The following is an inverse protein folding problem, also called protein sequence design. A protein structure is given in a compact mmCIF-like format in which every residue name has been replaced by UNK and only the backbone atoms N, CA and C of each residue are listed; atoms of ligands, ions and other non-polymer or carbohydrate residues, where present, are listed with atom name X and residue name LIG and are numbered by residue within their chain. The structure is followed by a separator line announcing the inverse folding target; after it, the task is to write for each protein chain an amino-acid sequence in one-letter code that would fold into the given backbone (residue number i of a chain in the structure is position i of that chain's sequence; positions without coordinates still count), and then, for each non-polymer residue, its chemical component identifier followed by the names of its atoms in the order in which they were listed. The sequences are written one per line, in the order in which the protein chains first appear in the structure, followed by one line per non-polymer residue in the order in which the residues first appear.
data_IF_019912955486
#
_entry.id   IF_019912955486
#
_cell.length_a   1.000
_cell.length_b   1.000
_cell.length_c   1.000
_cell.angle_alpha   90.00
_cell.angle_beta   90.00
_cell.angle_gamma   90.00
#
_symmetry.space_group_name_H-M   'P 1'
#
loop_
_entity.id
_entity.type
_entity.pdbx_description
1 polymer ?
#
# COMPACT_ATOMS: atom_id res chain seq x y z
N UNK A 1 16.88 5.00 7.46
CA UNK A 1 16.78 3.77 8.84
C UNK A 1 15.71 2.95 8.13
N UNK A 2 15.95 2.01 7.45
CA UNK A 2 15.45 1.33 7.11
C UNK A 2 14.26 0.14 8.25
N UNK A 3 13.45 0.40 8.51
CA UNK A 3 12.81 -0.78 9.70
C UNK A 3 11.97 -2.02 8.87
N UNK A 4 13.18 -2.73 8.66
CA UNK A 4 12.42 -4.61 8.49
C UNK A 4 11.19 -5.02 9.44
N UNK A 5 10.45 -4.99 9.00
CA UNK A 5 9.03 -5.31 10.07
C UNK A 5 8.86 -6.77 9.25
N UNK A 6 9.26 -7.63 10.37
CA UNK A 6 9.06 -8.82 10.02
C UNK A 6 7.23 -9.51 10.36
N UNK A 7 6.68 -9.54 9.22
CA UNK A 7 5.45 -10.18 9.34
C UNK A 7 5.40 -11.47 10.15
N UNK A 8 4.56 -12.10 11.11
CA UNK A 8 4.80 -13.43 11.39
C UNK A 8 3.57 -13.82 11.18
N UNK A 9 3.21 -14.57 10.59
CA UNK A 9 2.05 -15.56 10.15
C UNK A 9 1.37 -16.47 11.11
N UNK A 10 0.44 -16.16 11.98
CA UNK A 10 -0.02 -17.00 13.10
C UNK A 10 -1.17 -18.39 12.29
N UNK A 11 -0.80 -19.50 12.12
CA UNK A 11 -1.61 -20.44 11.71
C UNK A 11 -2.10 -21.16 13.11
N UNK A 12 -3.27 -20.75 12.82
CA UNK A 12 -4.46 -21.23 14.07
C UNK A 12 -4.55 -22.84 13.91
N UNK A 13 -3.75 -23.58 14.57
CA UNK A 13 -3.96 -25.19 14.96
C UNK A 13 -5.24 -25.28 15.49
N UNK A 14 -6.23 -26.20 15.03
CA UNK A 14 -7.66 -26.63 15.32
C UNK A 14 -6.86 -27.86 16.57
N UNK A 15 -7.29 -26.98 18.20
CA UNK A 15 -7.16 -28.62 18.67
C UNK A 15 -9.21 -28.53 18.91
N UNK A 16 -9.25 -29.85 18.62
CA UNK A 16 -10.52 -30.75 18.62
C UNK A 16 -10.60 -31.05 20.00
N UNK A 17 -11.81 -31.16 20.99
CA UNK A 17 -11.63 -31.69 21.96
C UNK A 17 -13.43 -31.86 22.79
N UNK A 18 -13.58 -32.74 22.73
CA UNK A 18 -14.86 -33.55 22.70
C UNK A 18 -15.64 -33.29 24.21
N UNK A 19 -16.82 -33.30 24.09
CA UNK A 19 -17.44 -34.32 25.51
C UNK A 19 -17.89 -32.88 26.33
N UNK A 20 -19.09 -32.82 26.86
CA UNK A 20 -20.77 -33.69 26.90
C UNK A 20 -22.09 -33.03 27.95
N UNK A 21 -22.85 -33.32 26.99
CA UNK A 21 -23.89 -33.27 27.55
C UNK A 21 -24.17 -32.43 29.38
N UNK A 22 -25.27 -31.73 29.54
CA UNK A 22 -26.71 -32.48 30.46
C UNK A 22 -27.90 -31.15 29.94
N UNK A 23 -29.00 -31.18 30.21
CA UNK A 23 -30.08 -31.15 30.21
C UNK A 23 -30.43 -30.38 31.70
N UNK A 24 -31.17 -29.14 31.73
CA UNK A 24 -32.36 -28.91 32.34
C UNK A 24 -33.46 -28.08 31.45
N UNK A 25 -34.41 -28.31 31.69
CA UNK A 25 -35.93 -27.30 31.38
C UNK A 25 -35.85 -26.96 32.49
N UNK A 26 -36.63 -25.73 32.82
CA UNK A 26 -37.93 -25.63 33.43
C UNK A 26 -38.46 -23.93 32.83
N UNK A 27 -40.07 -24.16 32.51
CA UNK A 27 -41.11 -22.97 32.12
C UNK A 27 -41.15 -21.57 33.06
N UNK A 28 -41.93 -21.09 32.14
CA UNK A 28 -42.95 -20.20 32.98
C UNK A 28 -43.04 -19.23 33.69
N UNK A 29 -43.31 -17.74 32.99
CA UNK A 29 -44.64 -17.30 33.26
C UNK A 29 -44.85 -15.88 32.57
N UNK A 30 -46.09 -15.76 32.09
CA UNK A 30 -46.94 -14.49 31.58
C UNK A 30 -46.97 -13.30 32.68
N UNK A 31 -46.89 -12.32 31.95
CA UNK A 31 -47.18 -11.13 32.95
C UNK A 31 -47.44 -9.77 32.26
N UNK A 32 -48.98 -9.55 31.59
CA UNK A 32 -49.43 -8.65 30.93
C UNK A 32 -49.28 -7.20 32.08
N UNK A 33 -49.08 -5.99 31.51
CA UNK A 33 -49.89 -4.77 32.36
C UNK A 33 -49.97 -3.84 30.99
N UNK A 34 -50.79 -3.32 30.99
CA UNK A 34 -51.03 -2.22 29.64
C UNK A 34 -51.24 -1.07 31.09
N UNK A 35 -51.30 0.53 30.61
CA UNK A 35 -51.69 1.26 30.72
C UNK A 35 -50.60 2.41 30.50
N UNK A 36 -50.70 3.74 30.54
CA UNK A 36 -51.91 4.94 29.72
C UNK A 36 -50.86 6.06 29.53
N UNK A 37 -51.94 6.51 28.27
CA UNK A 37 -51.50 7.75 27.37
C UNK A 37 -51.56 8.82 28.61
N UNK A 38 -50.62 10.07 28.44
CA UNK A 38 -50.93 11.07 28.85
C UNK A 38 -50.44 11.91 27.97
N UNK A 39 -50.75 12.42 26.94
CA UNK A 39 -50.24 13.83 26.11
C UNK A 39 -50.53 15.18 26.76
N UNK A 40 -50.14 16.53 26.30
CA UNK A 40 -48.87 17.25 26.12
C UNK A 40 -48.70 18.54 27.25
N UNK A 41 -47.62 18.97 26.74
CA UNK A 41 -47.52 20.41 27.51
C UNK A 41 -46.15 20.93 26.76
N UNK A 42 -46.39 21.78 25.76
CA UNK A 42 -46.01 23.28 24.56
C UNK A 42 -44.63 23.25 25.05
N UNK A 43 -44.27 23.78 23.97
CA UNK A 43 -43.13 24.76 23.15
C UNK A 43 -42.36 25.39 23.90
N UNK A 44 -40.99 25.09 23.84
CA UNK A 44 -39.82 25.83 23.57
C UNK A 44 -38.78 25.43 22.67
N UNK A 45 -38.75 26.76 21.80
CA UNK A 45 -38.02 26.74 20.41
C UNK A 45 -36.73 26.31 20.62
N UNK A 46 -36.36 26.17 18.86
CA UNK A 46 -35.41 25.68 18.54
C UNK A 46 -34.03 26.41 19.14
N UNK A 47 -33.25 25.73 19.74
CA UNK A 47 -31.59 26.18 19.93
C UNK A 47 -31.06 25.66 18.63
N UNK A 48 -30.19 26.73 18.34
CA UNK A 48 -29.59 26.94 16.75
C UNK A 48 -27.85 25.80 17.57
N UNK A 49 -27.85 24.88 16.56
CA UNK A 49 -27.03 24.09 16.53
C UNK A 49 -25.88 24.88 16.99
N UNK A 50 -25.11 24.41 18.05
CA UNK A 50 -23.86 25.44 18.26
C UNK A 50 -22.76 25.00 17.01
N UNK A 51 -22.34 25.41 16.27
CA UNK A 51 -21.13 25.23 15.30
C UNK A 51 -19.54 24.67 16.13
N UNK A 52 -19.52 23.30 15.93
CA UNK A 52 -18.16 23.08 16.68
C UNK A 52 -16.89 24.22 15.90
N UNK A 53 -16.53 25.12 16.75
CA UNK A 53 -15.55 26.28 16.25
C UNK A 53 -14.00 25.38 16.86
N UNK A 54 -14.07 24.53 15.67
CA UNK A 54 -12.53 23.90 15.37
C UNK A 54 -11.66 24.57 14.28
N UNK A 55 -11.70 25.84 14.40
CA UNK A 55 -10.12 26.09 13.24
C UNK A 55 -9.01 25.55 13.58
N UNK A 56 -8.88 24.44 13.56
CA UNK A 56 -7.33 23.86 13.69
C UNK A 56 -6.94 24.21 12.03
N UNK A 57 -5.86 24.97 12.08
CA UNK A 57 -5.30 25.44 11.27
C UNK A 57 -4.80 24.42 10.70
N UNK A 58 -5.03 24.12 9.42
CA UNK A 58 -4.87 23.24 8.29
C UNK A 58 -3.62 22.03 8.28
N UNK A 59 -2.52 21.96 9.18
CA UNK A 59 -1.90 20.52 8.84
C UNK A 59 -2.57 19.37 9.44
N UNK A 60 -2.33 18.67 8.04
CA UNK A 60 -2.75 17.44 8.09
C UNK A 60 -2.17 16.86 8.69
N UNK A 61 -2.33 15.53 9.67
CA UNK A 61 -1.37 14.99 10.28
C UNK A 61 -0.52 13.97 8.87
N UNK A 62 0.35 13.56 9.12
CA UNK A 62 0.54 12.36 8.28
C UNK A 62 0.30 11.26 8.25
N UNK A 63 0.62 10.56 7.31
CA UNK A 63 -0.66 8.83 7.34
C UNK A 63 0.56 7.85 6.59
N UNK A 64 0.28 6.77 7.00
CA UNK A 64 1.14 5.58 6.73
C UNK A 64 0.06 5.10 5.49
N UNK A 65 0.79 4.80 4.15
CA UNK A 65 0.02 4.53 3.19
C UNK A 65 0.97 2.94 2.86
N UNK A 66 -0.30 1.61 3.20
CA UNK A 66 0.63 0.35 3.06
C UNK A 66 -0.83 -0.03 2.02
N UNK A 67 0.36 -0.83 1.09
CA UNK A 67 0.21 -1.56 -0.01
C UNK A 67 0.42 -3.09 -0.03
N UNK A 68 -0.74 -4.48 -0.10
CA UNK A 68 -0.37 -5.38 -0.36
C UNK A 68 0.60 -5.85 -1.50
N UNK A 69 0.60 -6.84 -1.66
CA UNK A 69 1.04 -7.99 -2.84
C UNK A 69 -0.28 -7.97 -3.84
N UNK A 70 -1.26 -8.27 -3.39
CA UNK A 70 -2.05 -8.48 -3.97
C UNK A 70 -2.83 -7.36 -4.39
N UNK A 71 -2.61 -6.10 -4.61
CA UNK A 71 -2.84 -5.03 -4.65
C UNK A 71 -4.32 -4.15 -3.72
N UNK A 72 -4.03 -4.45 -2.47
CA UNK A 72 -5.50 -3.80 -2.08
C UNK A 72 -4.34 -2.19 -1.15
N UNK A 73 -4.82 -1.23 -0.70
CA UNK A 73 -4.15 -0.17 -0.43
C UNK A 73 -5.19 0.09 0.57
N UNK A 74 -4.56 0.95 2.30
CA UNK A 74 -5.27 1.54 3.08
C UNK A 74 -4.32 2.26 3.42
N UNK A 75 -4.81 3.87 4.52
CA UNK A 75 -4.36 4.75 4.93
C UNK A 75 -4.51 4.40 6.50
N UNK A 76 -3.48 5.03 7.14
CA UNK A 76 -3.86 4.93 8.44
C UNK A 76 -3.36 6.35 8.99
N UNK A 77 -3.28 6.90 10.19
CA UNK A 77 -2.82 8.27 10.63
C UNK A 77 -1.99 7.83 11.26
N UNK A 78 -0.54 8.21 11.24
CA UNK A 78 0.13 7.63 11.90
C UNK A 78 0.94 7.91 13.34
N UNK A 79 -0.06 8.83 14.13
CA UNK A 79 -0.64 8.62 15.47
C UNK A 79 -1.27 7.63 16.24
N UNK A 80 -1.43 6.61 14.82
CA UNK A 80 -1.99 4.90 15.36
C UNK A 80 -1.38 4.59 15.61
N UNK A 81 0.24 4.50 15.85
CA UNK A 81 1.46 3.51 15.83
C UNK A 81 2.11 4.20 16.74
N UNK A 82 1.95 5.13 17.69
CA UNK A 82 2.67 5.67 18.69
C UNK A 82 3.05 5.07 19.99
N UNK A 83 2.21 4.44 20.46
CA UNK A 83 2.52 3.17 21.23
C UNK A 83 2.35 1.92 21.13
N UNK A 84 3.57 1.62 20.56
CA UNK A 84 3.77 -0.05 20.01
C UNK A 84 4.13 -0.67 21.26
N UNK A 85 3.21 -1.58 21.84
CA UNK A 85 3.88 -2.69 22.84
C UNK A 85 5.03 -3.78 22.12
N UNK A 86 5.54 -4.26 23.26
CA UNK A 86 6.84 -4.84 22.93
C UNK A 86 6.21 -6.35 21.87
N UNK A 87 5.11 -6.80 22.31
CA UNK A 87 4.37 -7.88 21.37
C UNK A 87 3.83 -7.36 19.79
N UNK A 88 4.40 -5.92 19.35
CA UNK A 88 3.67 -5.10 18.32
C UNK A 88 2.57 -5.09 18.15
N UNK A 89 1.91 -4.31 17.20
CA UNK A 89 0.56 -4.47 16.73
C UNK A 89 0.80 -4.19 15.44
N UNK A 90 -1.07 -5.07 15.40
CA UNK A 90 -2.00 -5.56 14.36
C UNK A 90 -2.04 -4.59 13.14
N UNK A 91 -0.76 -3.97 12.08
CA UNK A 91 -1.18 -2.92 11.14
C UNK A 91 -1.78 -3.31 10.36
N UNK A 92 -2.52 -4.15 9.79
CA UNK A 92 -3.72 -4.45 8.51
C UNK A 92 -3.90 -6.17 8.79
N UNK A 93 -5.39 -6.18 8.48
CA UNK A 93 -5.95 -7.78 8.31
C UNK A 93 -5.52 -7.71 7.04
N UNK A 94 -4.97 -9.18 6.93
CA UNK A 94 -4.44 -9.64 5.38
C UNK A 94 -5.53 -10.54 4.66
N UNK A 95 -5.72 -10.87 3.90
CA UNK A 95 -6.72 -11.42 3.25
C UNK A 95 -5.91 -13.08 2.78
N UNK A 96 -6.30 -14.26 3.15
CA UNK A 96 -5.39 -15.36 2.46
C UNK A 96 -5.08 -15.72 1.38
N UNK A 97 -3.27 -15.58 1.53
CA UNK A 97 -2.32 -15.77 0.56
C UNK A 97 -1.86 -13.91 -0.08
N UNK A 98 -2.30 -13.77 0.93
CA UNK A 98 -1.72 -11.56 0.38
C UNK A 98 -1.29 -11.83 1.76
N UNK A 99 0.07 -10.55 1.42
CA UNK A 99 1.38 -10.01 2.22
C UNK A 99 1.31 -8.57 2.13
N UNK A 100 1.76 -7.77 3.04
CA UNK A 100 1.96 -6.42 3.52
C UNK A 100 3.40 -6.68 2.96
N UNK A 101 3.77 -5.96 1.61
CA UNK A 101 4.72 -5.47 0.75
C UNK A 101 5.20 -4.08 0.97
N UNK A 102 4.27 -3.24 0.68
CA UNK A 102 4.68 -1.95 0.95
C UNK A 102 4.43 -0.80 1.68
N UNK A 103 5.02 0.04 2.31
CA UNK A 103 4.68 1.08 3.42
C UNK A 103 4.99 2.19 3.19
N UNK A 104 4.81 3.25 3.35
CA UNK A 104 5.27 4.84 2.69
C UNK A 104 4.91 5.77 3.78
N UNK A 105 5.67 6.62 3.79
CA UNK A 105 4.53 7.81 4.68
C UNK A 105 4.46 9.14 4.00
N UNK A 106 3.35 9.37 3.71
CA UNK A 106 2.41 10.35 3.19
C UNK A 106 2.16 11.60 3.68
N UNK A 107 2.00 12.72 3.41
CA UNK A 107 1.13 14.05 4.00
C UNK A 107 -0.19 13.90 3.80
N UNK A 108 -0.67 13.10 3.02
CA UNK A 108 -2.36 12.93 3.32
C UNK A 108 -3.08 13.42 2.17
N UNK A 109 -2.31 14.25 1.24
CA UNK A 109 -2.08 15.14 0.03
C UNK A 109 -2.09 15.08 -1.48
N UNK A 110 -0.77 14.26 -1.39
CA UNK A 110 -0.21 13.20 -1.92
C UNK A 110 -0.74 12.51 -3.17
N UNK A 111 -0.04 12.53 -4.54
CA UNK A 111 -0.57 11.42 -5.39
C UNK A 111 0.63 10.02 -4.78
N UNK A 112 -0.60 8.57 -4.91
CA UNK A 112 0.91 7.48 -4.84
C UNK A 112 0.95 6.95 -6.79
N UNK A 113 2.02 6.33 -7.05
CA UNK A 113 2.18 5.36 -7.79
C UNK A 113 2.15 3.80 -7.60
N UNK A 114 1.54 3.22 -7.88
CA UNK A 114 1.10 1.81 -8.38
C UNK A 114 2.28 0.79 -9.58
N UNK A 115 2.77 0.11 -9.15
CA UNK A 115 3.17 -0.25 -10.28
C UNK A 115 3.25 -2.19 -10.24
N UNK A 116 3.28 -3.14 -11.44
CA UNK A 116 2.87 -4.64 -11.09
C UNK A 116 4.25 -4.70 -11.57
N UNK A 117 4.76 -6.08 -11.06
CA UNK A 117 5.09 -6.81 -11.93
C UNK A 117 5.41 -7.49 -13.50
N UNK A 118 4.30 -7.27 -13.91
CA UNK A 118 3.49 -7.31 -15.39
C UNK A 118 3.85 -6.03 -16.55
N UNK A 119 4.08 -4.94 -15.57
CA UNK A 119 4.55 -3.75 -16.41
C UNK A 119 3.30 -2.64 -16.20
N UNK A 120 2.48 -2.97 -15.47
CA UNK A 120 1.36 -2.06 -15.27
C UNK A 120 1.46 -0.87 -14.35
N UNK A 121 1.52 0.32 -14.21
CA UNK A 121 1.29 1.13 -13.38
C UNK A 121 0.09 2.26 -13.28
N UNK A 122 0.03 2.81 -12.04
CA UNK A 122 -1.24 3.16 -12.11
C UNK A 122 -0.93 4.39 -10.75
N UNK A 123 -1.33 5.51 -11.59
CA UNK A 123 -1.11 7.00 -10.89
C UNK A 123 -2.54 7.43 -9.97
N UNK A 124 -2.44 7.97 -8.93
CA UNK A 124 -3.67 8.34 -8.36
C UNK A 124 -3.73 9.55 -7.17
N UNK A 125 -4.45 10.23 -6.86
CA UNK A 125 -4.42 10.79 -5.36
C UNK A 125 -4.88 9.93 -4.18
N UNK A 126 -3.72 9.87 -3.30
CA UNK A 126 -4.23 9.40 -1.52
C UNK A 126 -5.15 9.67 -1.07
N UNK A 127 -5.69 11.07 -1.27
CA UNK A 127 -7.19 11.06 -1.18
C UNK A 127 -8.05 10.50 -1.74
N UNK A 128 -7.88 9.76 -2.12
CA UNK A 128 -9.26 8.57 -3.21
C UNK A 128 -8.80 7.08 -2.12
N UNK A 129 -7.89 7.24 -0.88
CA UNK A 129 -8.08 6.14 0.11
C UNK A 129 -7.99 6.61 1.14
N UNK A 130 -9.68 6.16 1.73
CA UNK A 130 -9.75 6.85 3.15
C UNK A 130 -9.14 6.67 4.34
N UNK A 131 -9.07 7.39 5.18
CA UNK A 131 -8.34 7.05 6.39
C UNK A 131 -9.01 6.20 7.30
N UNK A 132 -8.65 5.01 7.77
CA UNK A 132 -8.69 3.45 7.70
C UNK A 132 -8.09 3.54 9.31
N UNK A 133 -8.76 2.85 10.71
CA UNK A 133 -8.36 2.07 11.62
C UNK A 133 -7.47 1.12 10.90
N UNK A 134 -6.57 0.52 12.27
CA UNK A 134 -5.36 -0.46 11.99
C UNK A 134 -5.87 -1.38 11.73
N UNK A 135 -6.54 -2.27 12.13
CA UNK A 135 -7.17 -3.77 11.62
C UNK A 135 -8.54 -3.62 10.51
N UNK A 136 -8.58 -2.65 9.72
CA UNK A 136 -9.15 -2.54 8.13
C UNK A 136 -8.11 -3.27 7.39
N UNK A 137 -8.63 -3.96 6.32
CA UNK A 137 -8.26 -4.74 5.34
C UNK A 137 -8.14 -3.86 4.55
N UNK A 138 -8.11 -3.00 4.15
CA UNK A 138 -7.68 -1.94 2.94
C UNK A 138 -9.19 -1.63 1.60
N UNK A 139 -8.75 -1.26 0.65
CA UNK A 139 -9.62 -0.50 -0.32
C UNK A 139 -8.75 -1.53 -1.69
N UNK A 140 -9.02 -1.68 -3.15
CA UNK A 140 -8.45 -2.34 -3.52
C UNK A 140 -7.57 -0.94 -4.62
N UNK A 141 -6.29 -0.85 -4.40
CA UNK A 141 -5.56 -0.18 -5.18
C UNK A 141 -5.71 0.03 -6.81
N UNK A 142 -5.53 -1.25 -7.38
CA UNK A 142 -5.11 -1.00 -8.51
C UNK A 142 -5.91 -3.23 -8.84
N UNK A 143 -5.79 -3.24 -9.82
CA UNK A 143 -6.73 -4.47 -10.80
C UNK A 143 -5.49 -4.86 -11.35
N UNK A 144 -5.28 -5.92 -10.85
CA UNK A 144 -4.80 -7.10 -11.59
C UNK A 144 -4.97 -7.84 -12.40
N UNK A 145 -4.19 -7.95 -14.04
CA UNK A 145 -4.97 -8.25 -15.05
C UNK A 145 -4.99 -9.83 -15.70
N UNK A 146 -3.76 -9.88 -14.92
CA UNK A 146 -3.61 -11.31 -15.66
C UNK A 146 -2.89 -12.33 -13.96
N UNK A 147 -3.09 -13.52 -14.12
CA UNK A 147 -2.65 -14.63 -13.75
C UNK A 147 -1.33 -14.22 -13.29
N UNK A 148 -0.63 -14.70 -11.54
CA UNK A 148 1.04 -14.05 -11.67
C UNK A 148 1.26 -12.86 -11.70
N UNK A 149 -0.07 -11.85 -11.69
CA UNK A 149 0.78 -10.26 -11.56
C UNK A 149 0.66 -9.86 -10.05
N UNK A 150 1.48 -9.36 -9.61
CA UNK A 150 1.70 -8.82 -8.44
C UNK A 150 1.96 -6.92 -8.20
N UNK A 151 2.18 -6.78 -7.11
CA UNK A 151 2.63 -5.27 -7.03
C UNK A 151 4.17 -5.51 -6.99
N UNK A 152 4.52 -4.76 -7.90
CA UNK A 152 6.19 -4.40 -7.87
C UNK A 152 6.91 -3.18 -7.22
N UNK A 153 6.01 -2.64 -6.78
CA UNK A 153 5.97 -1.08 -6.42
C UNK A 153 5.18 -0.06 -6.01
N UNK A 154 5.31 0.45 -4.92
CA UNK A 154 4.56 1.83 -4.08
C UNK A 154 4.88 2.47 -4.00
N UNK A 155 4.76 3.94 -4.41
CA UNK A 155 5.91 5.16 -4.03
C UNK A 155 4.87 6.05 -4.27
N UNK A 156 5.46 7.14 -3.16
CA UNK A 156 4.69 8.92 -3.39
C UNK A 156 5.56 8.85 -4.58
N UNK A 157 4.49 9.88 -5.34
CA UNK A 157 5.27 10.85 -5.98
C UNK A 157 5.83 12.20 -5.55
N UNK A 158 7.35 12.28 -5.41
CA UNK A 158 7.83 13.91 -5.71
C UNK A 158 7.98 14.58 -6.72
N UNK A 159 8.02 15.88 -6.35
CA UNK A 159 8.04 16.88 -7.65
C UNK A 159 9.06 16.79 -8.97
N UNK A 160 9.41 17.30 -9.47
CA UNK A 160 10.66 16.57 -10.64
C UNK A 160 11.24 14.99 -10.40
N UNK A 161 10.27 14.03 -9.97
CA UNK A 161 10.89 12.97 -10.10
C UNK A 161 11.06 12.14 -10.93
N UNK A 162 11.21 11.06 -11.52
CA UNK A 162 11.11 9.91 -12.17
C UNK A 162 10.59 8.66 -11.73
N UNK A 163 10.13 7.59 -12.62
CA UNK A 163 9.80 6.67 -11.81
C UNK A 163 10.93 5.89 -12.23
N UNK A 164 11.78 5.18 -11.61
CA UNK A 164 12.60 3.87 -12.26
C UNK A 164 12.21 2.95 -11.93
N UNK A 165 12.38 2.14 -12.96
CA UNK A 165 11.79 0.36 -13.48
C UNK A 165 12.78 -0.30 -13.40
N UNK A 166 13.12 -1.57 -12.75
CA UNK A 166 14.15 -2.53 -12.77
C UNK A 166 13.59 -3.78 -13.17
N UNK A 167 13.81 -4.40 -13.92
CA UNK A 167 13.45 -6.09 -13.90
C UNK A 167 14.47 -6.85 -13.60
N UNK A 168 14.02 -8.47 -13.26
CA UNK A 168 14.46 -9.19 -12.65
C UNK A 168 15.98 -9.72 -13.21
N UNK A 169 15.70 -9.64 -14.75
CA UNK A 169 17.06 -9.68 -15.68
C UNK A 169 17.93 -8.59 -15.94
N UNK A 170 17.78 -7.46 -15.14
CA UNK A 170 18.48 -6.83 -15.04
C UNK A 170 18.53 -5.33 -15.92
N UNK A 171 17.27 -5.02 -16.51
CA UNK A 171 17.18 -4.26 -17.84
C UNK A 171 16.68 -3.08 -16.39
N UNK A 172 16.87 -2.11 -17.08
CA UNK A 172 16.31 -0.64 -16.12
C UNK A 172 15.94 0.81 -16.86
N UNK A 173 14.98 1.55 -16.63
CA UNK A 173 14.97 3.14 -17.29
C UNK A 173 14.19 3.87 -16.61
N UNK A 174 14.49 4.80 -15.94
CA UNK A 174 13.71 6.16 -16.16
C UNK A 174 12.81 6.93 -16.82
N UNK A 175 11.39 7.05 -16.33
CA UNK A 175 10.64 7.91 -17.10
C UNK A 175 9.93 8.88 -16.74
N UNK A 176 9.46 9.90 -17.51
CA UNK A 176 8.82 10.89 -16.89
C UNK A 176 7.60 10.75 -15.82
N UNK A 177 7.55 11.27 -14.50
CA UNK A 177 6.15 11.43 -14.01
C UNK A 177 5.08 11.99 -15.09
N UNK A 178 5.40 12.84 -15.78
CA UNK A 178 4.31 13.55 -16.90
C UNK A 178 3.97 12.45 -17.27
N UNK A 179 4.68 11.16 -18.19
CA UNK A 179 3.63 10.54 -18.91
C UNK A 179 2.60 9.69 -18.01
N UNK A 180 2.54 9.61 -16.83
CA UNK A 180 1.58 9.23 -16.17
C UNK A 180 0.50 9.80 -15.42
N UNK A 181 -0.67 10.01 -16.27
CA UNK A 181 -1.93 10.88 -15.86
C UNK A 181 -2.56 10.01 -14.95
N UNK A 182 -2.88 10.92 -13.87
CA UNK A 182 -3.36 10.15 -12.63
C UNK A 182 -5.02 10.39 -13.14
N UNK A 183 -5.18 9.04 -12.44
CA UNK A 183 -6.48 8.31 -12.54
C UNK A 183 -7.49 7.97 -11.35
N UNK A 184 -8.12 7.23 -11.68
CA UNK A 184 -9.20 7.07 -10.64
C UNK A 184 -8.58 5.37 -9.65
N UNK A 185 -8.30 5.39 -8.56
CA UNK A 185 -7.91 4.13 -7.49
C UNK A 185 -8.75 2.75 -8.18
N UNK A 186 -8.55 1.62 -8.25
CA UNK A 186 -8.64 0.49 -8.47
C UNK A 186 -8.94 0.03 -9.94
N UNK A 187 -8.51 0.92 -11.07
CA UNK A 187 -8.08 0.90 -12.72
C UNK A 187 -6.84 -0.37 -12.86
N UNK A 188 -7.22 -0.91 -13.88
CA UNK A 188 -5.84 -1.98 -14.60
C UNK A 188 -4.23 -1.29 -15.25
N UNK A 189 -4.88 0.37 -14.46
CA UNK A 189 -3.30 1.09 -14.56
C UNK A 189 -2.97 1.52 -16.46
N UNK A 190 -1.83 1.85 -16.67
CA UNK A 190 -1.15 1.68 -17.91
C UNK A 190 0.14 1.08 -18.16
N UNK A 191 0.41 1.10 -19.00
CA UNK A 191 1.74 0.29 -19.36
C UNK A 191 2.81 0.97 -19.06
N UNK A 192 3.84 0.26 -18.40
CA UNK A 192 5.25 1.21 -18.18
C UNK A 192 6.40 -0.07 -18.26
N UNK A 193 6.44 -1.01 -19.31
CA UNK A 193 7.17 -1.65 -19.19
C UNK A 193 7.02 -2.52 -21.19
N UNK A 194 7.79 -3.07 -21.75
CA UNK A 194 7.60 -3.73 -22.79
C UNK A 194 6.81 -4.47 -22.73
N UNK A 195 5.67 -5.26 -23.73
CA UNK A 195 5.23 -6.50 -23.58
C UNK A 195 5.87 -7.50 -23.60
N UNK A 196 6.91 -7.65 -24.11
CA UNK A 196 7.93 -9.02 -23.88
C UNK A 196 8.72 -9.54 -23.02
N UNK A 197 8.48 -9.75 -21.85
CA UNK A 197 8.68 -10.20 -20.89
C UNK A 197 9.24 -10.97 -20.99
N UNK A 198 9.68 -12.01 -21.87
CA UNK A 198 10.51 -13.14 -22.30
C UNK A 198 11.76 -12.84 -21.95
N UNK A 199 12.31 -11.58 -22.84
CA UNK A 199 13.75 -10.67 -22.99
C UNK A 199 13.93 -9.93 -21.69
N UNK A 200 12.88 -9.47 -20.92
CA UNK A 200 13.13 -8.58 -20.13
C UNK A 200 13.20 -8.55 -18.42
N UNK A 201 12.36 -9.97 -18.59
CA UNK A 201 12.38 -10.43 -17.59
C UNK A 201 10.83 -9.79 -16.41
N UNK A 202 10.33 -10.01 -15.79
CA UNK A 202 8.92 -9.41 -15.08
C UNK A 202 9.86 -8.54 -13.90
N UNK A 203 8.97 -7.30 -13.92
CA UNK A 203 9.61 -5.71 -13.24
C UNK A 203 9.65 -6.45 -11.69
N UNK A 204 11.15 -6.40 -11.36
CA UNK A 204 11.54 -6.91 -9.63
C UNK A 204 11.34 -5.33 -8.62
N UNK A 205 11.10 -4.27 -9.27
CA UNK A 205 11.34 -2.84 -8.28
C UNK A 205 10.67 -1.77 -9.73
N UNK A 206 9.74 -1.03 -8.64
CA UNK A 206 9.81 0.54 -9.14
C UNK A 206 9.93 1.74 -7.85
N UNK A 207 10.51 2.79 -7.91
CA UNK A 207 10.42 3.56 -7.38
C UNK A 207 10.46 5.17 -7.93
N UNK A 208 10.47 5.92 -7.21
CA UNK A 208 9.94 7.28 -7.53
C UNK A 208 11.78 7.84 -7.46
N UNK A 209 12.64 8.16 -7.78
CA UNK A 209 13.90 8.62 -7.67
C UNK A 209 13.88 10.18 -8.00
N UNK A 210 15.05 10.76 -8.29
CA UNK A 210 15.36 12.02 -8.24
C UNK A 210 16.40 11.93 -9.29
N UNK A 211 17.29 12.79 -10.35
CA UNK A 211 18.36 12.72 -11.16
C UNK A 211 19.57 12.58 -10.28
N UNK A 212 19.50 13.61 -8.62
CA UNK A 212 20.85 13.66 -7.85
C UNK A 212 20.74 12.39 -7.43
N UNK A 213 19.97 10.96 -7.05
CA UNK A 213 19.78 10.17 -6.52
C UNK A 213 21.09 8.85 -6.76
N UNK A 214 21.00 8.60 -5.95
CA UNK A 214 21.95 6.84 -6.47
C UNK A 214 21.28 5.56 -5.90
N UNK A 215 21.17 4.95 -6.66
CA UNK A 215 20.50 3.67 -6.53
C UNK A 215 21.72 2.49 -6.44
N UNK A 216 21.48 1.29 -5.39
CA UNK A 216 22.04 0.12 -5.16
C UNK A 216 21.48 -1.17 -5.70
N UNK A 217 21.84 -1.94 -6.82
CA UNK A 217 21.12 -2.97 -7.49
C UNK A 217 21.54 -4.01 -6.86
N UNK A 218 20.96 -5.24 -6.13
CA UNK A 218 21.62 -6.40 -5.60
C UNK A 218 20.77 -7.16 -6.08
N UNK A 219 21.22 -8.57 -6.77
CA UNK A 219 21.31 -9.96 -7.20
C UNK A 219 21.26 -10.65 -5.93
N UNK A 220 20.57 -11.87 -6.37
CA UNK A 220 20.58 -13.14 -5.74
C UNK A 220 21.81 -13.44 -5.37
N UNK A 221 22.80 -13.68 -6.48
CA UNK A 221 24.31 -14.69 -5.62
C UNK A 221 24.94 -13.05 -5.13
N UNK A 222 24.44 -12.23 -4.12
CA UNK A 222 24.29 -11.01 -3.47
C UNK A 222 25.82 -10.22 -4.19
N UNK A 223 25.74 -9.90 -5.20
CA UNK A 223 26.56 -8.86 -5.99
C UNK A 223 25.96 -7.70 -5.42
N UNK A 224 26.46 -6.69 -4.97
CA UNK A 224 25.61 -5.18 -4.94
C UNK A 224 26.17 -4.18 -6.04
N UNK A 225 25.63 -3.60 -6.52
CA UNK A 225 25.98 -2.52 -7.73
C UNK A 225 25.37 -1.03 -7.15
N UNK A 226 26.42 -0.26 -7.09
CA UNK A 226 25.92 1.33 -6.80
C UNK A 226 25.89 1.87 -8.21
N UNK A 227 24.99 2.40 -8.45
CA UNK A 227 24.78 3.32 -9.87
C UNK A 227 24.05 5.03 -9.51
N UNK A 228 24.64 5.98 -10.18
CA UNK A 228 23.88 7.02 -10.13
C UNK A 228 22.59 6.92 -10.73
N UNK A 229 21.60 7.58 -10.45
CA UNK A 229 20.55 7.68 -11.37
C UNK A 229 20.48 8.23 -12.83
N UNK A 230 21.28 9.60 -12.84
CA UNK A 230 21.61 10.29 -13.78
C UNK A 230 22.05 9.67 -14.92
N UNK A 231 22.90 8.26 -15.00
CA UNK A 231 23.66 7.84 -15.35
C UNK A 231 22.28 6.38 -16.39
N UNK A 232 20.99 6.62 -15.65
CA UNK A 232 20.23 5.03 -16.05
C UNK A 232 19.18 6.45 -16.74
N UNK A 233 19.02 5.64 -18.62
CA UNK A 233 18.59 6.33 -19.69
C UNK A 233 17.38 6.53 -19.14
N UNK A 234 17.01 8.10 -19.73
CA UNK A 234 15.34 8.51 -19.25
C UNK A 234 15.06 7.89 -21.07
N UNK A 235 13.50 6.77 -20.63
CA UNK A 235 12.75 6.86 -22.02
C UNK A 235 11.22 6.37 -21.64
N UNK A 236 10.61 6.42 -22.94
CA UNK A 236 9.41 6.38 -22.80
C UNK A 236 8.29 5.18 -22.24
N UNK A 237 7.36 5.35 -21.64
CA UNK A 237 6.84 4.22 -20.92
C UNK A 237 7.00 2.63 -21.62
N UNK A 238 6.66 2.49 -22.51
CA UNK A 238 6.39 1.05 -23.25
C UNK A 238 7.64 0.76 -23.93
N UNK A 239 9.11 1.34 -23.56
CA UNK A 239 10.49 0.91 -23.51
C UNK A 239 10.64 -0.08 -22.90
N UNK A 240 11.69 -1.34 -23.34
CA UNK A 240 12.60 -2.10 -22.25
C UNK A 240 13.71 -1.67 -21.26
N UNK A 241 14.07 -0.55 -21.86
CA UNK A 241 15.12 0.17 -20.85
C UNK A 241 16.61 -0.60 -21.41
N UNK A 242 17.67 0.21 -21.15
CA UNK A 242 18.77 -0.45 -21.18
C UNK A 242 18.96 -1.44 -20.08
N UNK A 243 20.34 -1.93 -20.13
CA UNK A 243 20.65 -3.22 -19.29
C UNK A 243 21.64 -2.11 -18.16
N UNK A 244 21.45 -2.66 -16.89
CA UNK A 244 22.01 -1.46 -15.87
C UNK A 244 22.95 -2.54 -15.35
N UNK A 245 22.79 -3.60 -15.05
CA UNK A 245 23.90 -4.88 -14.64
C UNK A 245 23.71 -6.05 -15.55
N UNK A 246 24.72 -6.66 -14.95
CA UNK A 246 25.49 -7.71 -16.33
C UNK A 246 25.64 -9.21 -15.23
N UNK A 247 24.32 -9.53 -15.17
CA UNK A 247 23.76 -11.25 -14.56
C UNK A 247 24.76 -12.23 -14.53
N UNK A 248 24.93 -12.77 -14.11
CA UNK A 248 25.71 -14.56 -14.54
C UNK A 248 24.42 -15.24 -14.81
N UNK A 249 24.57 -16.18 -15.19
CA UNK A 249 23.69 -17.17 -15.58
C UNK A 249 23.21 -17.40 -14.18
N UNK A 250 21.88 -18.09 -13.90
CA UNK A 250 21.21 -18.17 -12.97
C UNK A 250 20.63 -17.27 -12.38
N UNK A 251 21.54 -16.04 -12.58
CA UNK A 251 21.34 -14.93 -11.27
C UNK A 251 20.03 -14.11 -11.32
N UNK A 252 19.64 -13.40 -10.67
CA UNK A 252 18.77 -12.23 -10.72
C UNK A 252 18.26 -11.13 -10.13
N UNK A 253 17.94 -9.75 -10.18
CA UNK A 253 18.05 -9.03 -9.55
C UNK A 253 16.86 -8.92 -8.43
N UNK A 254 17.56 -9.34 -7.27
CA UNK A 254 16.69 -9.65 -5.82
C UNK A 254 16.01 -8.37 -5.32
N UNK A 255 16.50 -7.18 -5.29
CA UNK A 255 16.37 -6.19 -5.08
C UNK A 255 16.90 -4.26 -5.14
N UNK A 256 16.14 -3.42 -5.02
CA UNK A 256 16.68 -2.08 -5.17
C UNK A 256 16.47 -1.04 -4.23
N UNK A 257 17.69 -0.57 -3.92
CA UNK A 257 17.34 0.52 -3.11
C UNK A 257 18.07 1.97 -3.14
N UNK A 258 16.83 2.85 -2.97
CA UNK A 258 17.10 4.15 -3.23
C UNK A 258 18.52 4.97 -1.91
N UNK A 259 19.27 5.58 -2.64
CA UNK A 259 20.11 6.81 -1.93
C UNK A 259 19.79 8.06 -1.84
N UNK A 260 18.62 8.91 -1.18
CA UNK A 260 18.74 10.02 -1.46
C UNK A 260 19.93 10.75 -1.52
N UNK A 261 20.20 11.50 -2.11
CA UNK A 261 21.24 12.85 -1.79
C UNK A 261 20.66 13.82 -0.84
N UNK A 262 21.60 13.99 0.47
CA UNK A 262 20.86 14.89 1.51
C UNK A 262 21.83 16.01 0.74
N UNK A 263 20.53 16.62 0.39
CA UNK A 263 20.97 18.41 0.49
C UNK A 263 20.86 19.23 1.39
#
# INVERSE_FOLDING_TARGET
MMALARVKTIDEEEESGESSESSESLEGSEGSDVIELSEPSELSGPSEPSEPSNLTNGKSSPTIAMCTRLGKIKRVDLSAFANIRASGLIAMTLAEGDELSYVRLTSGHGEVMIVTTQGQALRFSEALVRRMGRTASGVRAMRLKKQGDYIAGMEVIEENGMLLTITEKGYGKCTSLEDYTAKGRGGGGMRTMTSDLEMSGLLMAARVVQATDQITIITSDGIALRQKVSDIPVSGRSARGSRLINLREGDNVAGVARIAEVS
#
